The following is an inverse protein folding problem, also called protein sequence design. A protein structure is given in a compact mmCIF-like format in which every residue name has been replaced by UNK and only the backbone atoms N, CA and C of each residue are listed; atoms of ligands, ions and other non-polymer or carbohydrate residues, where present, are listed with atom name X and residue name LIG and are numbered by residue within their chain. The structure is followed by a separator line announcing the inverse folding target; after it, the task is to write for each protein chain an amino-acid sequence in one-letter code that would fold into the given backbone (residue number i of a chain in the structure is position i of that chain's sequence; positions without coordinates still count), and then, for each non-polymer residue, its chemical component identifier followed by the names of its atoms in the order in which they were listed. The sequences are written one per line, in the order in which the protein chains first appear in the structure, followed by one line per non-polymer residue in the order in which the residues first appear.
data_IF_026737426288
#
_entry.id   IF_026737426288
#
_cell.length_a   1.000
_cell.length_b   1.000
_cell.length_c   1.000
_cell.angle_alpha   90.00
_cell.angle_beta   90.00
_cell.angle_gamma   90.00
#
_symmetry.space_group_name_H-M   'P 1'
#
loop_
_entity.id
_entity.type
_entity.pdbx_description
1 polymer ?
#
# COMPACT_ATOMS: atom_id res chain seq x y z
N UNK A 1 -5.70 12.65 23.30
CA UNK A 1 -7.09 12.26 23.86
C UNK A 1 -7.69 13.55 23.24
N UNK A 2 -8.10 13.76 22.32
CA UNK A 2 -8.74 15.10 21.32
C UNK A 2 -10.73 14.84 21.79
N UNK A 3 -11.16 13.96 22.20
CA UNK A 3 -12.13 13.72 22.64
C UNK A 3 -12.92 13.43 23.45
N UNK A 4 -11.92 13.36 25.03
CA UNK A 4 -12.03 13.07 26.18
C UNK A 4 -12.45 11.82 26.48
N UNK A 5 -12.04 10.46 25.68
CA UNK A 5 -12.37 9.58 25.73
C UNK A 5 -11.58 8.92 26.91
N UNK A 6 -12.61 8.06 28.07
CA UNK A 6 -11.64 7.01 29.00
C UNK A 6 -11.37 5.51 28.98
N UNK A 7 -10.57 5.27 29.72
CA UNK A 7 -10.32 3.58 29.84
C UNK A 7 -11.81 3.04 29.82
N UNK A 8 -12.69 2.22 28.85
CA UNK A 8 -13.56 1.44 28.76
C UNK A 8 -14.33 2.15 27.58
N UNK A 9 -13.76 3.03 27.33
CA UNK A 9 -14.99 3.69 25.99
C UNK A 9 -14.85 2.92 24.84
N UNK A 10 -15.76 2.74 24.42
CA UNK A 10 -15.59 1.96 22.78
C UNK A 10 -15.48 3.54 21.88
N UNK A 11 -14.90 3.63 21.13
CA UNK A 11 -14.80 4.59 20.40
C UNK A 11 -14.59 4.55 18.65
N UNK A 12 -15.17 4.84 17.84
CA UNK A 12 -15.48 5.23 16.34
C UNK A 12 -14.37 5.72 15.93
N UNK A 13 -13.45 4.74 14.84
CA UNK A 13 -12.16 5.29 14.56
C UNK A 13 -12.79 5.15 12.59
N UNK A 14 -12.17 7.23 12.30
CA UNK A 14 -12.65 7.26 11.00
C UNK A 14 -10.81 6.53 10.11
N UNK A 15 -11.25 5.94 8.73
CA UNK A 15 -9.86 5.36 9.04
C UNK A 15 -10.36 6.11 6.80
N UNK A 16 -9.42 6.59 6.01
CA UNK A 16 -9.63 7.97 5.19
C UNK A 16 -9.44 6.37 4.20
N UNK A 17 -10.45 5.73 3.49
CA UNK A 17 -10.64 4.55 2.74
C UNK A 17 -10.11 4.96 1.66
N UNK A 18 -10.31 6.40 0.95
CA UNK A 18 -9.88 6.51 -0.06
C UNK A 18 -8.51 6.20 -0.58
N UNK A 19 -7.34 6.85 1.04
CA UNK A 19 -6.35 6.61 0.97
C UNK A 19 -5.73 4.96 1.23
N UNK A 20 -6.35 4.50 1.54
CA UNK A 20 -6.29 2.69 1.86
C UNK A 20 -6.48 2.46 0.37
N UNK A 21 -7.74 2.65 -0.21
CA UNK A 21 -7.90 2.29 -1.60
C UNK A 21 -6.42 2.37 -2.38
N UNK A 22 -5.87 4.00 -2.72
CA UNK A 22 -5.20 4.26 -3.18
C UNK A 22 -3.98 3.54 -2.79
N UNK A 23 -3.67 3.03 -1.64
CA UNK A 23 -2.47 3.00 -1.40
C UNK A 23 -1.95 1.19 -1.76
N UNK A 24 -3.37 0.82 -2.11
CA UNK A 24 -3.72 -0.85 -1.94
C UNK A 24 -3.62 -1.04 -3.63
N UNK A 25 -4.24 0.05 -4.62
CA UNK A 25 -4.09 0.40 -6.10
C UNK A 25 -2.47 0.39 -6.05
N UNK A 26 -1.72 1.10 -5.61
CA UNK A 26 -0.01 1.46 -5.57
C UNK A 26 0.78 -0.20 -5.31
N UNK A 27 0.51 -0.57 -4.34
CA UNK A 27 1.65 -1.95 -3.70
C UNK A 27 0.90 -3.14 -4.67
N UNK A 28 -0.17 -3.62 -4.97
CA UNK A 28 -0.71 -4.46 -6.44
C UNK A 28 -0.23 -4.14 -7.76
N UNK A 29 -0.63 -2.91 -7.60
CA UNK A 29 -0.37 -1.81 -9.62
C UNK A 29 0.73 -1.97 -9.75
N UNK A 30 1.32 -1.20 -9.28
CA UNK A 30 2.74 -0.80 -9.70
C UNK A 30 3.65 -1.75 -10.06
N UNK A 31 4.05 -3.19 -9.04
CA UNK A 31 4.72 -4.00 -9.41
C UNK A 31 3.69 -5.16 -10.62
N UNK A 32 2.74 -4.97 -10.53
CA UNK A 32 1.84 -5.95 -12.00
C UNK A 32 2.62 -5.14 -13.07
N UNK A 33 2.53 -4.13 -13.24
CA UNK A 33 2.71 -2.85 -14.81
C UNK A 33 4.24 -3.11 -14.39
N UNK A 34 5.07 -3.22 -13.23
CA UNK A 34 6.56 -3.28 -13.69
C UNK A 34 7.27 -5.05 -14.65
N UNK A 35 6.36 -5.81 -13.67
CA UNK A 35 6.14 -7.40 -14.12
C UNK A 35 5.79 -7.34 -15.77
N UNK A 36 4.42 -6.61 -16.32
CA UNK A 36 4.10 -6.96 -17.54
C UNK A 36 5.23 -6.05 -18.40
N UNK A 37 5.56 -4.65 -18.43
CA UNK A 37 6.38 -4.02 -18.79
C UNK A 37 7.88 -4.82 -18.99
N UNK A 38 8.35 -5.31 -18.59
CA UNK A 38 9.93 -5.74 -18.00
C UNK A 38 9.61 -7.54 -18.89
N UNK A 39 8.75 -8.40 -18.71
CA UNK A 39 8.61 -9.72 -19.29
C UNK A 39 8.56 -9.35 -20.67
N UNK A 40 7.92 -8.02 -21.17
CA UNK A 40 7.70 -8.01 -22.68
C UNK A 40 8.99 -7.07 -23.35
N UNK A 41 9.49 -5.79 -22.85
CA UNK A 41 11.32 -5.54 -23.01
C UNK A 41 11.84 -6.76 -23.03
N UNK A 42 12.23 -7.51 -22.11
CA UNK A 42 13.29 -9.06 -22.34
C UNK A 42 13.30 -9.96 -23.06
N UNK A 43 11.71 -10.40 -23.58
CA UNK A 43 11.31 -11.18 -24.64
C UNK A 43 11.88 -10.76 -25.90
N UNK A 44 11.68 -8.66 -26.17
CA UNK A 44 11.82 -8.34 -27.36
C UNK A 44 13.76 -8.33 -27.52
N UNK A 45 14.23 -8.14 -26.45
CA UNK A 45 15.61 -8.00 -26.56
C UNK A 45 16.53 -9.45 -26.25
N UNK A 46 15.64 -10.09 -26.22
CA UNK A 46 16.51 -11.87 -25.80
C UNK A 46 15.85 -13.12 -26.54
N UNK A 47 14.60 -12.85 -27.13
CA UNK A 47 14.03 -13.63 -27.30
C UNK A 47 13.91 -15.30 -27.02
N UNK A 48 13.58 -15.01 -25.47
CA UNK A 48 13.54 -16.46 -24.81
C UNK A 48 12.92 -15.99 -23.29
N UNK A 49 11.78 -16.76 -23.87
CA UNK A 49 10.51 -16.56 -22.84
C UNK A 49 10.90 -16.96 -21.29
N UNK A 50 12.01 -18.39 -21.12
CA UNK A 50 12.18 -17.93 -19.68
C UNK A 50 13.30 -17.71 -18.92
N UNK A 51 14.45 -16.81 -20.00
CA UNK A 51 15.05 -15.85 -19.55
C UNK A 51 14.26 -14.73 -19.39
N UNK A 52 13.35 -14.06 -20.35
CA UNK A 52 12.53 -12.75 -19.73
C UNK A 52 11.49 -13.02 -18.63
N UNK A 53 11.22 -13.96 -18.58
CA UNK A 53 10.11 -14.57 -17.50
C UNK A 53 11.12 -14.48 -16.04
N UNK A 54 12.14 -14.90 -15.87
CA UNK A 54 13.15 -14.49 -14.95
C UNK A 54 13.38 -13.07 -14.82
N UNK A 55 14.11 -12.49 -15.83
CA UNK A 55 14.22 -11.01 -15.69
C UNK A 55 12.37 -10.12 -14.94
N UNK A 56 11.55 -11.00 -15.65
CA UNK A 56 10.22 -9.68 -14.76
C UNK A 56 10.29 -10.12 -13.66
N UNK A 57 10.50 -11.69 -13.11
CA UNK A 57 10.21 -11.84 -11.77
C UNK A 57 11.47 -11.55 -10.84
N UNK A 58 12.70 -11.05 -11.56
CA UNK A 58 13.95 -10.24 -10.67
C UNK A 58 13.11 -8.86 -10.28
N UNK A 59 13.00 -8.13 -11.32
CA UNK A 59 12.60 -6.81 -11.53
C UNK A 59 11.00 -6.65 -10.48
N UNK A 60 10.26 -6.97 -10.71
CA UNK A 60 8.49 -7.41 -9.69
C UNK A 60 9.19 -7.34 -8.21
N UNK A 61 10.08 -8.07 -7.94
CA UNK A 61 10.41 -8.34 -6.58
C UNK A 61 11.89 -7.27 -6.13
N UNK A 62 12.02 -6.40 -7.19
CA UNK A 62 13.07 -4.83 -6.99
C UNK A 62 11.35 -4.01 -6.80
N UNK A 63 10.59 -3.90 -7.65
CA UNK A 63 9.38 -3.04 -7.40
C UNK A 63 8.98 -2.59 -6.15
N UNK A 64 9.09 -3.67 -5.07
CA UNK A 64 8.80 -3.21 -3.70
C UNK A 64 9.68 -2.61 -2.73
N UNK A 65 10.91 -2.32 -3.30
CA UNK A 65 12.46 -1.65 -2.77
C UNK A 65 11.40 -0.23 -2.54
N UNK A 66 11.51 0.75 -3.92
CA UNK A 66 10.90 1.61 -3.65
C UNK A 66 9.51 1.66 -2.91
N UNK A 67 8.67 1.28 -3.32
CA UNK A 67 7.30 1.27 -2.23
C UNK A 67 7.62 1.39 -0.28
N UNK A 68 8.44 0.28 -0.35
CA UNK A 68 8.70 0.23 1.16
C UNK A 68 9.49 1.74 1.47
N UNK A 69 10.66 1.99 0.68
CA UNK A 69 11.02 3.37 0.93
C UNK A 69 9.76 4.84 0.86
N UNK A 70 9.22 4.52 0.26
CA UNK A 70 8.14 5.84 0.13
C UNK A 70 7.12 5.71 1.44
N UNK A 71 6.70 4.43 1.96
CA UNK A 71 6.15 4.29 3.05
C UNK A 71 6.58 4.23 4.47
N UNK A 72 7.92 3.98 4.29
CA UNK A 72 8.64 4.79 4.75
C UNK A 72 9.03 5.99 5.46
N UNK A 73 8.83 6.53 4.21
CA UNK A 73 8.74 8.43 4.07
C UNK A 73 7.21 8.62 4.95
N UNK A 74 6.32 7.75 4.42
CA UNK A 74 4.74 8.78 4.66
C UNK A 74 4.29 8.01 5.79
N UNK A 75 4.78 7.07 6.47
CA UNK A 75 5.28 6.96 7.98
C UNK A 75 5.20 7.46 8.63
N UNK A 76 6.60 8.88 8.43
CA UNK A 76 6.55 9.55 9.41
C UNK A 76 6.05 10.98 9.52
N UNK A 77 5.01 11.28 8.57
CA UNK A 77 4.71 12.06 8.06
C UNK A 77 3.18 11.94 8.87
N UNK A 78 2.69 11.23 9.50
CA UNK A 78 1.51 11.02 10.89
C UNK A 78 0.06 11.18 9.58
N UNK A 79 0.53 10.54 8.18
CA UNK A 79 -0.86 10.46 7.21
C UNK A 79 -1.61 9.90 7.07
N UNK A 80 -1.29 8.52 7.94
CA UNK A 80 -2.02 7.27 8.45
C UNK A 80 -3.00 7.88 9.50
N UNK A 81 -4.06 8.71 8.82
CA UNK A 81 -5.31 8.97 9.53
C UNK A 81 -6.20 8.47 10.08
N UNK A 82 -5.81 7.47 11.30
CA UNK A 82 -6.93 7.13 12.24
C UNK A 82 -7.23 7.76 12.85
N UNK A 83 -8.18 8.53 12.38
CA UNK A 83 -8.99 10.24 13.53
C UNK A 83 -10.16 9.35 14.18
N UNK A 84 -9.73 9.59 15.69
CA UNK A 84 -10.87 9.25 16.56
C UNK A 84 -11.69 10.53 16.43
N UNK A 85 -13.43 9.81 15.96
CA UNK A 85 -14.25 10.47 15.44
C UNK A 85 -15.14 10.66 16.66
N UNK A 86 -15.79 9.80 17.10
CA UNK A 86 -16.59 9.72 18.58
C UNK A 86 -16.47 8.84 19.92
N UNK A 87 -16.56 8.44 20.65
CA UNK A 87 -17.34 8.14 21.57
C UNK A 87 -18.70 7.13 21.53
N UNK A 88 -18.64 5.92 21.10
CA UNK A 88 -19.98 5.53 20.90
C UNK A 88 -20.81 4.46 22.52
N UNK A 89 -21.79 5.78 22.74
CA UNK A 89 -22.67 5.51 23.64
C UNK A 89 -24.04 4.45 22.86
N UNK A 90 -23.29 3.57 23.71
CA UNK A 90 -24.89 2.28 23.69
C UNK A 90 -26.20 2.70 24.27
N UNK A 91 -26.67 3.34 22.80
CA UNK A 91 -27.97 3.61 23.48
C UNK A 91 -28.67 2.91 24.05
N UNK A 92 -29.96 2.22 25.00
CA UNK A 92 -30.69 1.26 25.36
C UNK A 92 -31.37 0.85 24.72
#
# INVERSE_FOLDING_TARGET
NTIGAKIGDKVGLSVNSKMLLGSSLLVFGLPLLVLLISVILANLAFDNQIFSLSIGLALFFLSFIPIKIYDKHLRKTNVCGIKIVEIIEDKP
#
